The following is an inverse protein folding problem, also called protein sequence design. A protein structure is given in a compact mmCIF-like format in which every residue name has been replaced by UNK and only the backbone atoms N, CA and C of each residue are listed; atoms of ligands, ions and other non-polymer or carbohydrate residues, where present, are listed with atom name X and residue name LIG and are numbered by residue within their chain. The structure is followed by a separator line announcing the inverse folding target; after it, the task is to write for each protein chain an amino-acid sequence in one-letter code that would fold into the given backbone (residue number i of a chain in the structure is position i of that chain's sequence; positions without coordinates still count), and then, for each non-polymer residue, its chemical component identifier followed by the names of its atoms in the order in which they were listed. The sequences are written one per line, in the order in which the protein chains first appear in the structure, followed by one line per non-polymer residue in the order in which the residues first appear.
data_IF_450564861271
#
_entry.id   IF_450564861271
#
_cell.length_a   1.000
_cell.length_b   1.000
_cell.length_c   1.000
_cell.angle_alpha   90.00
_cell.angle_beta   90.00
_cell.angle_gamma   90.00
#
_symmetry.space_group_name_H-M   'P 1'
#
loop_
_entity.id
_entity.type
_entity.pdbx_description
1 polymer ?
#
# COMPACT_ATOMS: atom_id res chain seq x y z
N UNK A 1 8.97 -5.10 25.14
CA UNK A 1 7.70 -3.71 24.32
C UNK A 1 8.89 -2.91 24.17
N UNK A 2 9.16 -2.40 23.05
CA UNK A 2 9.62 -1.76 22.09
C UNK A 2 10.03 0.06 22.76
N UNK A 3 10.53 0.74 22.46
CA UNK A 3 10.42 2.13 22.89
C UNK A 3 9.65 2.47 21.69
N UNK A 4 8.52 4.22 21.53
CA UNK A 4 7.82 4.24 20.61
C UNK A 4 9.18 5.01 19.54
N UNK A 5 9.94 5.14 19.88
CA UNK A 5 11.12 5.80 19.21
C UNK A 5 11.50 4.57 17.82
N UNK A 6 11.23 3.12 18.14
CA UNK A 6 11.18 2.08 17.17
C UNK A 6 10.16 1.52 16.58
N UNK A 7 8.94 2.36 16.92
CA UNK A 7 7.62 2.35 15.49
C UNK A 7 8.21 2.48 14.61
N UNK A 8 7.62 1.70 13.26
CA UNK A 8 7.33 1.85 11.92
C UNK A 8 6.33 1.51 11.41
N UNK A 9 5.74 1.93 10.45
CA UNK A 9 4.86 2.07 9.13
C UNK A 9 4.69 0.57 9.40
N UNK A 10 3.33 -0.13 9.11
CA UNK A 10 3.07 -1.50 8.87
C UNK A 10 3.15 -2.60 10.65
N UNK A 11 3.54 -2.25 11.64
CA UNK A 11 3.35 -2.71 12.85
C UNK A 11 2.17 -2.41 13.81
N UNK A 12 1.55 -3.50 13.93
CA UNK A 12 0.65 -3.59 14.94
C UNK A 12 0.89 -3.66 16.39
N UNK A 13 0.44 -2.31 16.82
CA UNK A 13 0.66 -2.01 18.23
C UNK A 13 -0.84 -2.08 19.69
N UNK A 14 -1.03 -2.24 20.39
CA UNK A 14 -2.04 -1.79 21.74
C UNK A 14 -2.02 -0.49 21.68
N UNK A 15 -3.42 0.07 21.66
CA UNK A 15 -3.03 1.87 22.00
C UNK A 15 -4.28 1.57 22.51
N UNK A 16 -4.36 2.06 24.63
CA UNK A 16 -5.65 2.49 24.91
C UNK A 16 -6.74 1.12 24.80
N UNK A 17 -5.41 -0.27 24.85
CA UNK A 17 -6.25 -1.74 24.67
C UNK A 17 -6.88 -2.14 23.96
N UNK A 18 -6.33 -1.25 22.82
CA UNK A 18 -7.23 -1.64 21.22
C UNK A 18 -6.43 -1.87 20.37
N UNK A 19 -6.13 -3.00 19.75
CA UNK A 19 -5.08 -3.41 18.40
C UNK A 19 -5.75 -2.01 17.45
N UNK A 20 -3.98 -1.44 17.04
CA UNK A 20 -4.57 -0.54 15.92
C UNK A 20 -2.77 -0.93 15.24
N UNK A 21 -3.21 -0.18 13.73
CA UNK A 21 -1.74 -0.81 12.67
C UNK A 21 -1.66 0.54 12.54
N UNK A 22 0.20 0.66 12.34
CA UNK A 22 0.38 1.98 12.39
C UNK A 22 0.65 2.38 10.76
N UNK A 23 0.08 3.58 10.45
CA UNK A 23 -0.07 3.84 8.69
C UNK A 23 1.10 4.81 8.47
N UNK A 24 1.47 6.09 9.96
CA UNK A 24 2.41 6.98 9.58
C UNK A 24 2.99 6.90 10.78
N UNK A 25 4.59 7.51 10.80
CA UNK A 25 5.24 7.69 12.08
C UNK A 25 6.12 8.83 11.71
N UNK A 26 6.21 9.74 12.55
CA UNK A 26 6.96 10.98 12.44
C UNK A 26 7.68 11.35 13.53
N UNK A 27 8.94 11.18 13.65
CA UNK A 27 10.00 11.74 14.72
C UNK A 27 10.27 13.11 14.36
N UNK A 28 9.66 13.98 16.00
CA UNK A 28 9.79 14.67 16.36
C UNK A 28 11.19 15.41 17.45
N UNK A 29 12.28 16.07 17.51
CA UNK A 29 13.10 16.74 18.07
C UNK A 29 12.84 17.97 18.26
N UNK A 30 11.57 19.07 19.09
CA UNK A 30 11.99 20.54 18.58
C UNK A 30 13.66 20.93 19.70
N UNK A 31 14.53 21.41 19.06
CA UNK A 31 15.50 22.39 19.54
C UNK A 31 15.47 22.19 21.14
N UNK A 32 15.17 22.57 22.19
CA UNK A 32 14.97 22.18 23.70
C UNK A 32 14.08 21.55 24.41
N UNK A 33 13.18 21.21 23.54
CA UNK A 33 12.23 20.16 24.60
C UNK A 33 12.05 18.73 24.05
N UNK A 34 11.85 17.95 24.87
CA UNK A 34 11.59 16.62 24.93
C UNK A 34 11.21 16.27 23.66
N UNK A 35 12.11 15.03 22.74
CA UNK A 35 11.89 14.35 21.61
C UNK A 35 10.39 13.34 21.80
N UNK A 36 9.63 13.36 20.82
CA UNK A 36 8.40 12.83 20.72
C UNK A 36 8.01 12.01 19.01
N UNK A 37 7.32 11.09 19.42
CA UNK A 37 6.83 10.42 18.29
C UNK A 37 5.24 10.56 18.01
N UNK A 38 4.84 11.28 16.69
CA UNK A 38 3.69 11.10 16.02
C UNK A 38 3.55 9.90 15.60
N UNK A 39 2.20 9.60 15.83
CA UNK A 39 1.64 8.25 14.34
C UNK A 39 0.38 8.66 14.33
N UNK A 40 0.09 8.23 12.88
CA UNK A 40 -1.22 7.93 12.37
C UNK A 40 -1.32 6.02 12.60
N UNK A 41 -2.22 6.18 13.28
CA UNK A 41 -2.32 4.69 13.49
C UNK A 41 -4.00 4.56 13.15
N UNK A 42 -4.33 2.85 12.58
CA UNK A 42 -5.87 3.06 12.41
C UNK A 42 -6.15 1.68 13.24
N UNK A 43 -7.35 2.12 13.69
CA UNK A 43 -7.70 0.73 14.69
C UNK A 43 -8.95 -0.61 14.21
N UNK A 44 -7.94 -1.60 14.78
CA UNK A 44 -8.29 -3.13 13.72
C UNK A 44 -9.78 -3.01 13.63
N UNK A 45 -10.39 -2.79 14.87
CA UNK A 45 -12.06 -3.13 15.04
C UNK A 45 -13.14 -2.11 14.29
N UNK A 46 -12.07 -1.13 14.69
CA UNK A 46 -13.13 -0.15 14.19
C UNK A 46 -13.09 0.76 13.04
N UNK A 47 -11.85 0.25 11.99
CA UNK A 47 -11.26 1.06 10.77
C UNK A 47 -10.93 2.88 11.32
N UNK A 48 -11.16 3.09 11.89
CA UNK A 48 -10.68 4.27 12.67
C UNK A 48 -9.33 4.50 12.59
N UNK A 49 -8.75 6.24 11.87
CA UNK A 49 -7.59 6.40 12.06
C UNK A 49 -7.62 7.70 13.48
N UNK A 50 -6.70 7.25 13.93
CA UNK A 50 -6.29 8.39 14.96
C UNK A 50 -5.25 9.15 15.28
N UNK A 51 -4.66 10.50 15.29
CA UNK A 51 -3.11 10.87 15.09
C UNK A 51 -3.05 11.02 16.63
N UNK A 52 -1.99 10.34 17.52
CA UNK A 52 -1.59 10.09 18.45
C UNK A 52 0.14 10.63 18.65
N UNK A 53 0.45 10.97 20.53
CA UNK A 53 1.62 11.21 20.04
C UNK A 53 2.15 10.36 21.64
N UNK A 54 3.70 9.81 21.62
CA UNK A 54 4.04 9.32 22.61
C UNK A 54 5.11 10.06 22.65
N UNK A 55 5.92 9.93 23.57
CA UNK A 55 7.22 10.04 24.55
C UNK A 55 8.17 9.28 23.54
N UNK A 56 9.23 9.66 23.65
CA UNK A 56 10.47 8.99 22.71
C UNK A 56 10.63 7.44 22.93
N UNK A 57 10.71 7.39 24.29
CA UNK A 57 11.19 6.22 25.08
C UNK A 57 9.84 5.62 25.67
N UNK A 58 8.34 6.16 25.56
CA UNK A 58 7.05 5.41 26.28
C UNK A 58 7.49 4.41 25.56
N UNK A 59 7.35 2.90 26.16
CA UNK A 59 6.89 1.73 25.99
C UNK A 59 5.87 1.19 25.31
N UNK A 60 5.58 0.88 24.31
CA UNK A 60 4.99 0.21 22.89
C UNK A 60 4.36 -1.68 23.14
N UNK A 61 3.10 -1.76 23.40
CA UNK A 61 3.00 -2.76 23.61
C UNK A 61 2.95 -3.67 21.78
N UNK A 62 3.57 -4.35 21.54
CA UNK A 62 3.54 -4.99 20.21
C UNK A 62 2.00 -6.16 19.71
N UNK A 63 1.56 -6.19 18.97
CA UNK A 63 0.33 -7.09 18.52
C UNK A 63 1.53 -8.12 17.32
N UNK A 64 1.34 -9.33 17.42
CA UNK A 64 1.64 -10.39 16.36
C UNK A 64 0.85 -10.10 15.04
N UNK A 65 1.81 -10.45 13.92
CA UNK A 65 1.09 -10.05 12.66
C UNK A 65 1.25 -10.99 12.01
N UNK A 66 0.34 -12.09 11.02
CA UNK A 66 0.60 -12.74 10.82
C UNK A 66 0.50 -12.75 9.32
N UNK A 67 1.28 -13.22 8.46
CA UNK A 67 1.43 -12.59 6.81
C UNK A 67 0.82 -13.44 6.05
N UNK A 68 -0.17 -13.54 4.91
CA UNK A 68 -0.40 -15.07 4.04
C UNK A 68 -0.34 -14.34 2.74
N UNK A 69 0.48 -15.00 1.89
CA UNK A 69 0.12 -14.96 0.61
C UNK A 69 -1.21 -15.57 0.13
N UNK A 70 -1.57 -14.53 -0.62
CA UNK A 70 -3.07 -15.03 -1.30
C UNK A 70 -3.07 -14.09 -2.79
N UNK A 71 -3.97 -14.80 -3.84
CA UNK A 71 -3.89 -13.95 -4.96
C UNK A 71 -4.95 -13.35 -5.20
N UNK A 72 -4.91 -11.95 -6.13
CA UNK A 72 -6.33 -11.01 -6.15
C UNK A 72 -6.61 -12.27 -7.25
N UNK A 73 -8.32 -12.12 -6.83
CA UNK A 73 -9.25 -13.03 -7.61
C UNK A 73 -9.53 -11.54 -8.73
N UNK A 74 -10.66 -10.79 -8.25
CA UNK A 74 -11.76 -10.20 -9.03
C UNK A 74 -12.20 -8.79 -7.74
N UNK A 75 -12.88 -7.96 -8.68
CA UNK A 75 -13.61 -7.06 -7.39
C UNK A 75 -15.19 -7.00 -7.86
N UNK A 76 -16.17 -7.05 -6.92
CA UNK A 76 -17.33 -6.45 -7.26
C UNK A 76 -17.90 -5.70 -6.05
N UNK A 77 -19.03 -5.50 -6.25
CA UNK A 77 -20.04 -4.46 -5.15
C UNK A 77 -19.74 -4.81 -3.71
N UNK A 78 -19.31 -5.92 -3.26
CA UNK A 78 -18.98 -6.49 -2.07
C UNK A 78 -17.79 -6.34 -1.63
N UNK A 79 -16.75 -5.77 -2.46
CA UNK A 79 -15.45 -5.57 -2.18
C UNK A 79 -14.33 -6.51 -2.93
N UNK A 80 -13.24 -6.30 -2.34
CA UNK A 80 -12.62 -7.11 -3.42
C UNK A 80 -12.05 -8.90 -3.04
N UNK A 81 -12.11 -9.54 -3.75
CA UNK A 81 -11.63 -10.97 -3.50
C UNK A 81 -10.57 -12.08 -3.66
N UNK A 82 -10.23 -12.26 -2.65
CA UNK A 82 -8.66 -12.81 -2.78
C UNK A 82 -8.76 -14.38 -2.65
N UNK A 83 -8.25 -15.05 -3.13
CA UNK A 83 -7.71 -16.77 -3.08
C UNK A 83 -6.83 -17.06 -2.23
N UNK A 84 -6.74 -18.07 -1.41
CA UNK A 84 -5.32 -19.08 -0.99
C UNK A 84 -4.75 -19.96 -1.80
N UNK A 85 -4.05 -20.02 -2.92
CA UNK A 85 -3.35 -20.33 -3.73
C UNK A 85 -3.49 -22.23 -3.19
N UNK A 86 -3.17 -22.37 -1.98
CA UNK A 86 -2.68 -23.73 -1.42
C UNK A 86 -4.33 -24.67 -0.70
N UNK A 87 -5.11 -23.57 -0.34
CA UNK A 87 -6.71 -24.16 0.49
C UNK A 87 -7.65 -23.68 -0.62
N UNK A 88 -7.50 -22.40 -1.61
CA UNK A 88 -8.64 -22.31 -2.20
C UNK A 88 -10.04 -21.64 -1.58
N UNK A 89 -9.56 -21.21 0.03
CA UNK A 89 -10.09 -20.21 0.58
C UNK A 89 -10.12 -19.17 -0.28
N UNK A 90 -11.56 -18.52 0.13
CA UNK A 90 -11.35 -16.92 -0.39
C UNK A 90 -11.61 -16.23 0.84
N UNK A 91 -11.67 -14.65 0.47
CA UNK A 91 -11.53 -13.83 1.44
C UNK A 91 -12.27 -12.79 0.73
N UNK A 92 -13.21 -11.65 1.68
CA UNK A 92 -13.52 -10.26 0.52
C UNK A 92 -13.22 -9.09 1.58
N UNK A 93 -12.47 -8.56 1.32
CA UNK A 93 -12.21 -7.13 1.79
C UNK A 93 -12.38 -5.88 1.31
N UNK A 94 -13.21 -5.30 2.19
CA UNK A 94 -13.12 -3.83 1.91
C UNK A 94 -12.29 -2.97 1.30
N UNK A 95 -12.57 -1.91 0.56
CA UNK A 95 -12.13 -1.23 -0.07
C UNK A 95 -11.14 0.32 1.01
N UNK A 96 -12.06 0.39 1.85
CA UNK A 96 -10.68 1.26 3.20
C UNK A 96 -9.94 0.31 3.41
N UNK A 97 -9.78 -0.90 3.86
CA UNK A 97 -9.05 -1.78 3.91
C UNK A 97 -7.17 -1.95 2.58
N UNK A 98 -8.01 -2.38 1.56
CA UNK A 98 -7.33 -2.16 0.39
C UNK A 98 -6.42 -1.01 0.06
N UNK A 99 -7.08 0.41 0.82
CA UNK A 99 -6.74 1.65 0.36
C UNK A 99 -6.41 2.19 -1.39
N UNK A 100 -4.80 2.78 -1.40
CA UNK A 100 -4.24 3.04 -3.01
C UNK A 100 -3.82 1.12 -3.32
N UNK A 101 -3.89 0.34 -2.62
CA UNK A 101 -3.20 -1.38 -3.34
C UNK A 101 -4.30 -1.15 -4.30
N UNK A 102 -5.81 -0.64 -4.52
CA UNK A 102 -6.59 -0.66 -5.78
C UNK A 102 -6.13 -0.38 -6.99
N UNK A 103 -5.18 0.52 -7.16
CA UNK A 103 -4.68 1.16 -8.37
C UNK A 103 -3.80 -0.04 -8.99
N UNK A 104 -3.25 -1.09 -8.54
CA UNK A 104 -2.53 -2.12 -8.69
C UNK A 104 -2.95 -3.91 -8.87
N UNK A 105 -4.04 -3.63 -8.03
CA UNK A 105 -4.62 -4.96 -8.12
C UNK A 105 -5.06 -5.57 -9.25
N UNK A 106 -4.56 -6.48 -10.46
CA UNK A 106 -5.10 -7.51 -11.42
C UNK A 106 -4.76 -8.89 -10.71
N UNK A 107 -6.46 -9.36 -11.32
CA UNK A 107 -6.00 -10.93 -11.64
C UNK A 107 -4.57 -11.75 -11.47
N UNK A 108 -5.19 -12.55 -10.93
CA UNK A 108 -3.78 -13.42 -10.38
C UNK A 108 -2.53 -12.85 -9.99
N UNK A 109 -2.64 -11.60 -9.33
CA UNK A 109 -1.50 -10.42 -8.32
C UNK A 109 -1.66 -11.50 -6.95
N UNK A 110 0.02 -12.13 -6.77
CA UNK A 110 0.31 -12.69 -5.67
C UNK A 110 0.44 -11.06 -4.56
N UNK A 111 -0.25 -11.41 -3.50
CA UNK A 111 0.05 -10.41 -2.47
C UNK A 111 0.22 -10.79 -0.80
N UNK A 112 0.34 -9.73 -0.23
CA UNK A 112 0.78 -10.58 1.14
C UNK A 112 -0.49 -9.46 2.03
N UNK A 113 -1.59 -10.69 2.32
CA UNK A 113 -2.55 -9.90 3.19
C UNK A 113 -2.23 -9.99 4.54
N UNK A 114 -1.68 -8.65 5.95
CA UNK A 114 -1.54 -8.94 6.80
C UNK A 114 -2.56 -9.35 8.12
N UNK A 115 -3.01 -10.02 8.88
CA UNK A 115 -3.37 -10.72 10.14
C UNK A 115 -2.90 -10.07 11.42
N UNK A 116 -3.98 -9.26 12.25
CA UNK A 116 -3.75 -9.33 13.46
C UNK A 116 -4.81 -9.52 14.34
N UNK A 117 -4.63 -10.77 15.28
CA UNK A 117 -5.80 -10.89 15.87
C UNK A 117 -6.15 -11.77 15.51
N UNK A 118 -5.81 -12.65 14.19
CA UNK A 118 -7.17 -13.46 13.50
C UNK A 118 -8.00 -12.85 12.12
N UNK A 119 -8.01 -11.06 12.26
CA UNK A 119 -8.29 -10.58 11.49
C UNK A 119 -7.23 -9.37 10.47
N UNK A 120 -7.47 -9.57 9.10
CA UNK A 120 -7.35 -9.17 8.39
C UNK A 120 -6.85 -7.19 8.69
N UNK A 121 -5.95 -7.11 8.43
CA UNK A 121 -5.60 -5.59 8.63
C UNK A 121 -4.71 -4.61 7.86
N UNK A 122 -4.18 -5.16 6.21
CA UNK A 122 -3.53 -4.60 5.90
C UNK A 122 -3.31 -5.65 4.45
N UNK A 123 -3.17 -4.72 3.02
CA UNK A 123 -2.54 -5.79 2.21
C UNK A 123 -1.48 -5.26 1.60
N UNK A 124 -0.48 -6.11 1.21
CA UNK A 124 1.02 -5.64 1.42
C UNK A 124 1.16 -6.03 -0.37
N UNK A 125 1.33 -5.04 -1.01
CA UNK A 125 1.95 -5.51 -2.91
C UNK A 125 3.64 -5.72 -2.91
N UNK A 126 3.86 -6.35 -4.03
CA UNK A 126 5.46 -6.56 -4.07
C UNK A 126 5.52 -5.23 -4.78
N UNK A 127 6.65 -5.21 -4.65
CA UNK A 127 7.87 -3.82 -5.01
C UNK A 127 7.38 -3.29 -5.86
N UNK A 128 7.23 -4.26 -7.34
CA UNK A 128 6.27 -3.78 -8.48
C UNK A 128 5.58 -4.86 -9.43
N UNK A 129 4.74 -3.78 -10.28
CA UNK A 129 3.75 -4.84 -10.55
C UNK A 129 3.38 -4.59 -11.92
N UNK A 130 3.59 -5.82 -13.01
CA UNK A 130 3.16 -5.22 -14.57
C UNK A 130 1.66 -5.19 -14.94
N UNK A 131 1.67 -3.96 -15.60
CA UNK A 131 -0.15 -3.09 -15.80
C UNK A 131 -0.13 -2.83 -17.20
N UNK A 132 -0.84 -3.30 -17.61
CA UNK A 132 -1.27 -3.09 -19.69
C UNK A 132 -1.33 -1.36 -19.28
N UNK A 133 -1.19 -1.22 -20.26
CA UNK A 133 -1.48 0.19 -20.50
C UNK A 133 -2.57 0.11 -21.90
N UNK A 134 -4.12 0.87 -21.21
CA UNK A 134 -4.93 0.88 -21.99
C UNK A 134 -5.42 1.64 -23.19
N UNK A 135 -4.66 2.90 -22.34
CA UNK A 135 -5.18 4.30 -23.32
C UNK A 135 -3.14 4.91 -23.52
N UNK A 136 -2.97 5.75 -24.31
CA UNK A 136 -1.86 6.68 -24.34
C UNK A 136 -1.63 7.21 -25.58
N UNK A 137 -1.85 8.49 -25.39
CA UNK A 137 -1.52 9.36 -26.60
C UNK A 137 -0.36 9.17 -27.27
N UNK A 138 -0.44 9.72 -28.36
CA UNK A 138 0.87 9.45 -29.29
C UNK A 138 1.72 10.80 -28.67
N UNK A 139 3.06 10.15 -28.63
CA UNK A 139 3.72 11.22 -28.21
C UNK A 139 4.41 12.30 -29.28
N UNK A 140 4.08 13.62 -29.50
CA UNK A 140 4.36 14.68 -29.74
C UNK A 140 6.09 14.69 -30.39
N UNK A 141 6.21 14.51 -32.04
CA UNK A 141 7.55 14.19 -32.46
C UNK A 141 8.15 15.72 -32.67
N UNK A 142 9.02 15.73 -31.85
CA UNK A 142 10.08 16.98 -32.12
C UNK A 142 10.16 17.38 -31.03
N UNK A 143 10.14 17.19 -29.50
CA UNK A 143 10.47 17.34 -28.24
C UNK A 143 11.57 16.66 -28.11
N UNK A 144 13.43 17.38 -28.32
CA UNK A 144 14.56 17.25 -27.83
C UNK A 144 14.90 16.99 -26.60
N UNK A 145 14.24 17.27 -25.68
CA UNK A 145 14.16 17.49 -24.08
C UNK A 145 14.23 15.81 -23.38
N UNK A 146 15.48 15.53 -23.11
CA UNK A 146 15.89 14.26 -22.46
C UNK A 146 14.78 13.97 -21.29
N UNK A 147 13.73 14.32 -20.91
CA UNK A 147 13.16 14.27 -20.13
C UNK A 147 11.51 14.06 -19.78
N UNK A 148 11.10 14.10 -21.24
CA UNK A 148 9.48 14.72 -22.01
C UNK A 148 8.88 12.62 -21.06
N UNK A 149 7.47 13.07 -20.76
CA UNK A 149 6.73 12.10 -20.14
C UNK A 149 5.41 12.72 -21.15
N UNK A 150 4.53 11.63 -21.12
CA UNK A 150 2.82 11.68 -21.54
C UNK A 150 2.48 10.81 -20.59
N UNK A 151 0.75 10.97 -20.43
CA UNK A 151 0.25 10.26 -19.13
C UNK A 151 0.02 9.43 -20.18
N UNK A 152 -0.19 7.97 -19.21
CA UNK A 152 -0.92 6.60 -19.84
C UNK A 152 -1.49 6.19 -19.09
N UNK A 153 -3.32 5.39 -19.05
CA UNK A 153 -4.33 5.32 -18.30
C UNK A 153 -4.10 3.46 -18.23
N UNK A 154 -4.00 3.33 -16.99
CA UNK A 154 -3.88 1.97 -16.98
C UNK A 154 -4.82 0.41 -16.95
N UNK A 155 -4.70 -0.62 -17.01
CA UNK A 155 -5.34 -1.50 -16.91
C UNK A 155 -6.69 -1.24 -15.78
N UNK A 156 -6.13 -0.69 -15.02
CA UNK A 156 -6.42 -0.69 -13.29
C UNK A 156 -7.34 0.94 -13.00
N UNK A 157 -7.19 1.53 -14.37
CA UNK A 157 -7.81 3.01 -14.00
C UNK A 157 -6.86 4.04 -13.65
N UNK A 158 -5.92 3.69 -13.04
CA UNK A 158 -4.69 4.89 -12.74
C UNK A 158 -4.20 5.20 -13.88
N UNK A 159 -3.82 6.95 -14.01
CA UNK A 159 -3.05 7.47 -14.62
C UNK A 159 -1.72 7.76 -14.40
N UNK A 160 -0.18 7.44 -14.93
CA UNK A 160 1.13 7.69 -14.49
C UNK A 160 1.29 8.09 -15.45
N UNK A 161 2.53 8.82 -15.28
CA UNK A 161 3.50 9.43 -16.55
C UNK A 161 4.67 8.42 -16.94
N UNK A 162 4.95 8.29 -18.23
CA UNK A 162 5.39 7.04 -19.28
C UNK A 162 6.33 7.83 -19.73
N UNK A 163 7.44 7.11 -20.48
CA UNK A 163 8.22 7.81 -21.64
C UNK A 163 7.65 7.92 -22.74
N UNK A 164 7.88 9.05 -23.99
CA UNK A 164 6.81 8.90 -24.95
C UNK A 164 7.16 7.56 -25.82
N UNK A 165 7.52 6.67 -25.98
CA UNK A 165 7.71 5.47 -26.72
C UNK A 165 6.80 4.40 -26.28
N UNK A 166 6.10 4.52 -24.96
CA UNK A 166 5.10 3.80 -24.91
C UNK A 166 3.93 3.78 -25.69
N UNK A 167 2.99 2.60 -25.68
CA UNK A 167 2.51 2.49 -26.95
C UNK A 167 1.21 1.90 -26.12
N UNK A 168 -0.11 2.08 -26.43
CA UNK A 168 -1.55 1.28 -25.82
C UNK A 168 -0.85 -0.42 -26.26
N UNK A 169 -1.57 -1.32 -25.32
CA UNK A 169 -1.26 -2.58 -25.49
C UNK A 169 0.34 -2.90 -24.65
N UNK A 170 0.82 -2.18 -24.16
CA UNK A 170 2.06 -2.73 -23.83
C UNK A 170 1.92 -3.13 -22.39
N UNK A 171 2.40 -3.87 -21.92
CA UNK A 171 2.62 -3.96 -20.46
C UNK A 171 3.95 -3.40 -20.06
N UNK A 172 4.04 -3.24 -18.82
CA UNK A 172 4.85 -1.80 -18.05
C UNK A 172 5.16 -2.33 -16.97
N UNK A 173 6.18 -2.09 -16.26
CA UNK A 173 6.52 -2.49 -15.29
C UNK A 173 6.32 -1.27 -14.22
N UNK A 174 5.97 -1.08 -12.95
CA UNK A 174 5.44 0.16 -11.97
C UNK A 174 6.14 -0.66 -10.52
N UNK A 175 6.58 0.49 -9.84
CA UNK A 175 6.69 0.51 -8.71
C UNK A 175 5.66 0.36 -7.50
N UNK A 176 5.17 -0.24 -6.63
CA UNK A 176 4.18 0.35 -6.56
C UNK A 176 3.89 0.80 -5.14
N UNK A 177 5.20 1.37 -4.52
CA UNK A 177 5.58 2.39 -3.65
C UNK A 177 5.42 4.13 -4.07
N UNK A 178 5.83 4.40 -5.21
CA UNK A 178 6.26 5.26 -5.95
C UNK A 178 4.90 5.84 -7.02
N UNK A 179 4.60 4.85 -7.99
CA UNK A 179 3.95 4.85 -8.72
C UNK A 179 4.62 5.00 -10.16
N UNK A 180 5.76 4.92 -9.77
CA UNK A 180 6.50 5.74 -10.88
C UNK A 180 6.66 4.16 -12.14
N UNK A 181 6.85 4.78 -13.18
CA UNK A 181 7.31 3.72 -14.34
C UNK A 181 8.86 3.06 -14.17
N UNK A 182 9.22 1.68 -14.66
CA UNK A 182 10.33 1.38 -14.25
C UNK A 182 10.59 0.43 -15.64
N UNK A 183 10.52 0.56 -16.48
CA UNK A 183 10.55 -0.56 -17.26
C UNK A 183 9.87 -1.33 -17.89
N UNK A 184 9.40 -1.64 -19.32
CA UNK A 184 8.72 -2.44 -19.76
C UNK A 184 8.68 -3.81 -19.30
N UNK A 185 7.77 -4.60 -19.27
CA UNK A 185 7.82 -5.93 -18.19
C UNK A 185 8.15 -6.99 -19.13
#
# INVERSE_FOLDING_TARGET
MPAANDLRKGMAIKYNGNPAIVLEVHHRTPGDLRAFVQAIIRYINTGKSADVRFGSTDKVELVAIERKALEFSYKDRNGYHFMDPETYDTITLQENLIGDAKDYLVENLSVHVLYAEGKPVQVELPASVGLKVIESPEGLRGDTASNVTKPAVLETGKTINVPLFIKEGETIKIDTRTGAYMGRA
#
